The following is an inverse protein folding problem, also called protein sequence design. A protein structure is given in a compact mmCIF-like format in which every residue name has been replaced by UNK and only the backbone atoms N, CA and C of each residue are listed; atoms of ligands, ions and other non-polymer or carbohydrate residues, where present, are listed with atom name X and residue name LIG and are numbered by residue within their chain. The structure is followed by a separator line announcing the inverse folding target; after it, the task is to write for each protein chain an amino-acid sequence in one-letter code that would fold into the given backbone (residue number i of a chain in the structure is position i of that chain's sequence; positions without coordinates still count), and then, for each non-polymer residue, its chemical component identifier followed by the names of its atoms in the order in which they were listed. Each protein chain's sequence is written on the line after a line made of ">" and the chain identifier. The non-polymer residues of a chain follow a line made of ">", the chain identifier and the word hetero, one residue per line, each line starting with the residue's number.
data_IF_238436007399
#
_entry.id   IF_238436007399
#
_cell.length_a   1.000
_cell.length_b   1.000
_cell.length_c   1.000
_cell.angle_alpha   90.00
_cell.angle_beta   90.00
_cell.angle_gamma   90.00
#
_symmetry.space_group_name_H-M   'P 1'
#
loop_
_entity.id
_entity.type
_entity.pdbx_description
1 polymer ?
#
# COMPACT_ATOMS: atom_id res chain seq x y z
N UNK A 1 -7.60 29.01 2.73
CA UNK A 1 -6.12 28.49 2.90
C UNK A 1 -5.40 27.42 1.71
N UNK A 2 -4.58 27.60 1.39
CA UNK A 2 -4.21 26.88 0.45
C UNK A 2 -3.87 25.31 0.04
N UNK A 3 -4.78 24.34 -0.58
CA UNK A 3 -4.45 23.14 -0.69
C UNK A 3 -3.50 22.67 -0.62
N UNK A 4 -2.63 22.38 -0.21
CA UNK A 4 -1.25 21.81 -0.89
C UNK A 4 -1.23 20.32 -1.08
N UNK A 5 -0.02 19.54 -1.86
CA UNK A 5 -0.17 18.07 -1.70
C UNK A 5 0.03 17.44 -0.16
N UNK A 6 0.84 17.70 0.68
CA UNK A 6 0.74 17.43 1.69
C UNK A 6 -0.32 17.45 2.86
N UNK A 7 -1.34 18.67 2.86
CA UNK A 7 -2.39 18.58 2.92
C UNK A 7 -3.38 17.37 2.56
N UNK A 8 -3.10 17.05 1.56
CA UNK A 8 -4.59 16.16 0.62
C UNK A 8 -4.05 14.60 1.08
N UNK A 9 -2.42 14.93 1.34
CA UNK A 9 -2.16 13.22 2.12
C UNK A 9 -2.17 12.97 3.24
N UNK A 10 -2.08 14.04 4.14
CA UNK A 10 -2.44 14.32 5.91
C UNK A 10 -3.96 13.74 5.68
N UNK A 11 -4.76 14.45 4.83
CA UNK A 11 -5.98 14.06 5.00
C UNK A 11 -6.21 12.33 5.01
N UNK A 12 -5.79 11.90 3.73
CA UNK A 12 -5.71 10.70 3.35
C UNK A 12 -5.44 9.07 4.53
N UNK A 13 -4.30 9.81 4.87
CA UNK A 13 -3.47 9.54 6.23
C UNK A 13 -4.64 9.65 7.60
N UNK A 14 -5.51 10.68 7.56
CA UNK A 14 -6.59 10.57 8.76
C UNK A 14 -7.43 9.86 8.85
N UNK A 15 -7.70 8.97 7.80
CA UNK A 15 -9.18 8.08 7.31
C UNK A 15 -9.70 9.06 6.60
N UNK A 16 -9.47 10.40 5.67
CA UNK A 16 -10.60 11.34 5.26
C UNK A 16 -10.35 10.49 3.85
N UNK A 17 -11.57 10.13 3.69
CA UNK A 17 -12.02 10.05 2.11
C UNK A 17 -11.92 10.78 0.95
N UNK A 18 -11.20 10.95 -0.04
CA UNK A 18 -11.40 12.31 -0.84
C UNK A 18 -12.48 11.59 -1.83
N UNK A 19 -13.34 12.68 -1.81
CA UNK A 19 -14.34 12.58 -2.68
C UNK A 19 -14.12 13.34 -4.26
N UNK A 20 -14.87 12.48 -5.05
CA UNK A 20 -15.13 13.28 -6.70
C UNK A 20 -14.58 14.83 -6.78
N UNK A 21 -16.02 15.32 -6.02
CA UNK A 21 -16.05 16.68 -5.83
C UNK A 21 -14.98 17.61 -5.17
N UNK A 22 -14.39 17.00 -4.44
CA UNK A 22 -13.09 17.72 -3.62
C UNK A 22 -12.09 17.27 -4.85
N UNK A 23 -11.74 16.54 -5.27
CA UNK A 23 -11.05 16.27 -6.24
C UNK A 23 -11.28 17.45 -7.88
N UNK A 24 -12.31 18.16 -7.93
CA UNK A 24 -12.87 18.61 -8.83
C UNK A 24 -12.63 20.31 -8.49
N UNK A 25 -12.94 20.37 -6.66
CA UNK A 25 -12.60 21.18 -6.41
C UNK A 25 -10.75 21.83 -6.21
N UNK A 26 -9.91 20.80 -6.26
CA UNK A 26 -8.30 21.14 -6.04
C UNK A 26 -8.36 20.92 -7.73
N UNK A 27 -8.67 20.48 -8.33
CA UNK A 27 -8.64 20.77 -10.07
C UNK A 27 -8.85 22.09 -10.16
N UNK A 28 -9.66 23.07 -9.90
CA UNK A 28 -10.16 24.26 -9.90
C UNK A 28 -8.75 25.26 -9.30
N UNK A 29 -9.06 25.07 -8.03
CA UNK A 29 -7.85 25.84 -7.42
C UNK A 29 -6.58 25.57 -8.14
N UNK A 30 -5.90 24.50 -8.34
CA UNK A 30 -4.70 24.31 -9.30
C UNK A 30 -4.68 24.83 -10.37
N UNK A 31 -5.94 24.97 -11.41
CA UNK A 31 -5.81 25.63 -12.35
C UNK A 31 -5.83 27.48 -12.19
N UNK A 32 -6.51 28.05 -11.49
CA UNK A 32 -6.58 29.19 -10.90
C UNK A 32 -4.44 29.45 -10.42
N UNK A 33 -4.23 28.27 -9.71
CA UNK A 33 -2.91 28.43 -9.29
C UNK A 33 -1.73 28.48 -10.72
N UNK A 34 -2.06 28.10 -11.05
CA UNK A 34 -0.75 27.62 -12.45
C UNK A 34 -1.41 28.24 -13.68
N UNK A 35 -2.63 28.37 -13.95
CA UNK A 35 -2.91 28.86 -15.27
C UNK A 35 -2.92 27.52 -16.39
N UNK A 36 -2.78 26.88 -16.16
CA UNK A 36 -3.20 25.84 -17.16
C UNK A 36 -4.21 25.34 -17.19
N UNK A 37 -5.03 24.51 -18.33
CA UNK A 37 -6.21 24.06 -18.30
C UNK A 37 -6.11 22.90 -18.49
N UNK A 38 -5.09 21.98 -17.86
CA UNK A 38 -5.27 20.56 -17.52
C UNK A 38 -4.55 20.39 -16.00
N UNK A 39 -4.98 19.55 -15.45
CA UNK A 39 -3.84 18.72 -14.24
C UNK A 39 -2.60 18.70 -14.69
N UNK A 40 -1.94 19.05 -14.02
CA UNK A 40 -0.31 18.66 -14.03
C UNK A 40 0.44 17.60 -13.98
N UNK A 41 1.02 16.95 -14.34
CA UNK A 41 1.22 15.51 -14.35
C UNK A 41 2.02 15.28 -12.92
N UNK A 42 1.80 14.89 -12.13
CA UNK A 42 2.29 14.66 -10.40
C UNK A 42 1.59 16.11 -9.82
N UNK A 43 1.10 17.06 -10.10
CA UNK A 43 0.48 18.03 -9.67
C UNK A 43 -0.52 17.41 -8.72
N UNK A 44 -1.48 18.59 -7.88
CA UNK A 44 -2.21 18.09 -6.52
C UNK A 44 -3.46 17.28 -7.18
N UNK A 45 -4.40 17.57 -7.84
CA UNK A 45 -5.22 17.11 -8.37
C UNK A 45 -4.82 15.41 -9.32
N UNK A 46 -4.01 15.73 -9.77
CA UNK A 46 -3.11 13.89 -10.34
C UNK A 46 -2.76 13.21 -8.92
N UNK A 47 -2.43 13.64 -7.65
CA UNK A 47 -2.37 13.05 -6.29
C UNK A 47 -3.40 12.81 -5.58
N UNK A 48 -4.78 13.81 -5.63
CA UNK A 48 -5.99 13.43 -5.04
C UNK A 48 -6.36 12.27 -6.16
N UNK A 49 -6.75 12.10 -7.38
CA UNK A 49 -7.03 11.28 -7.87
C UNK A 49 -6.50 10.27 -7.70
N UNK A 50 -4.95 10.06 -7.71
CA UNK A 50 -4.15 8.74 -7.19
C UNK A 50 -4.48 8.21 -6.19
N UNK A 51 -4.64 8.99 -5.26
CA UNK A 51 -5.46 8.32 -3.64
C UNK A 51 -6.73 8.15 -3.74
N UNK A 52 -7.73 8.94 -4.50
CA UNK A 52 -9.01 8.34 -3.96
C UNK A 52 -8.62 7.18 -4.72
N UNK A 53 -7.79 6.85 -5.83
CA UNK A 53 -7.94 5.35 -6.50
C UNK A 53 -7.05 4.51 -5.60
N UNK A 54 -6.51 4.69 -5.05
CA UNK A 54 -5.63 3.53 -3.92
C UNK A 54 -6.76 3.28 -2.72
N UNK A 55 -7.85 4.61 -2.41
CA UNK A 55 -8.61 4.12 -0.92
C UNK A 55 -9.77 3.52 -1.53
N UNK A 56 -10.36 3.88 -2.76
CA UNK A 56 -11.36 3.07 -3.45
C UNK A 56 -10.68 1.59 -3.68
N UNK A 57 -9.76 1.09 -4.23
CA UNK A 57 -9.50 -0.20 -4.45
C UNK A 57 -9.12 -1.03 -2.70
N UNK A 58 -8.39 -0.13 -1.42
CA UNK A 58 -8.66 -0.76 -0.77
C UNK A 58 -9.76 -1.23 -0.52
N UNK A 59 -11.19 -0.01 -0.36
CA UNK A 59 -12.43 -0.29 0.67
C UNK A 59 -12.96 -1.43 -0.05
N UNK A 60 -13.21 -1.55 -2.06
CA UNK A 60 -13.02 -2.54 -2.71
C UNK A 60 -12.98 -3.83 -1.98
N UNK A 61 -11.53 -4.21 -1.53
CA UNK A 61 -10.73 -5.59 -1.12
C UNK A 61 -11.39 -5.60 0.33
N UNK A 62 -12.00 -4.74 1.02
CA UNK A 62 -12.67 -4.93 2.15
C UNK A 62 -13.65 -5.63 2.21
N UNK A 63 -14.63 -4.64 1.35
CA UNK A 63 -15.80 -5.27 1.34
C UNK A 63 -15.87 -6.60 0.57
N UNK A 64 -14.56 -6.98 -0.20
CA UNK A 64 -14.64 -8.79 -0.98
C UNK A 64 -14.61 -9.36 0.69
N UNK A 65 -13.76 -8.84 1.46
CA UNK A 65 -13.76 -9.68 2.58
C UNK A 65 -14.62 -9.88 3.50
N UNK A 66 -15.15 -8.79 4.26
CA UNK A 66 -16.59 -8.49 4.34
C UNK A 66 -17.72 -9.42 4.05
N UNK A 67 -17.80 -9.70 2.93
CA UNK A 67 -18.85 -10.92 2.62
C UNK A 67 -18.48 -11.88 2.73
N UNK A 68 -16.72 -12.23 3.37
CA UNK A 68 -16.79 -13.99 3.02
C UNK A 68 -16.90 -13.97 4.95
N UNK A 69 -17.23 -14.93 5.14
CA UNK A 69 -17.43 -15.57 6.62
C UNK A 69 -15.46 -15.70 6.81
N UNK A 70 -15.43 -15.34 8.32
CA UNK A 70 -14.19 -15.25 9.21
C UNK A 70 -13.36 -16.56 8.70
N UNK A 71 -13.95 -17.56 8.50
CA UNK A 71 -13.76 -18.89 8.41
C UNK A 71 -13.32 -19.13 6.73
N UNK A 72 -14.00 -18.36 5.98
CA UNK A 72 -13.36 -18.83 4.35
C UNK A 72 -12.24 -17.52 4.41
N UNK A 73 -11.48 -16.63 5.21
CA UNK A 73 -10.22 -15.50 5.33
C UNK A 73 -9.21 -16.84 5.01
N UNK A 74 -8.71 -16.17 3.47
CA UNK A 74 -7.57 -16.82 2.88
C UNK A 74 -6.10 -16.08 3.32
N UNK A 75 -5.36 -17.14 3.55
CA UNK A 75 -3.55 -15.96 2.99
C UNK A 75 -3.74 -15.28 2.35
N UNK A 76 -4.14 -15.52 1.19
CA UNK A 76 -4.09 -15.08 -0.05
C UNK A 76 -5.32 -13.58 -0.44
N UNK A 77 -6.33 -13.67 0.65
CA UNK A 77 -6.96 -12.49 0.75
C UNK A 77 -6.63 -11.53 1.69
N UNK A 78 -5.49 -11.99 3.21
CA UNK A 78 -4.69 -11.24 3.89
C UNK A 78 -3.59 -10.67 3.21
N UNK A 79 -2.91 -10.86 2.04
CA UNK A 79 -1.63 -10.80 1.48
C UNK A 79 -2.01 -9.48 0.62
N UNK A 80 -3.49 -9.48 -0.25
CA UNK A 80 -4.31 -8.31 -1.41
C UNK A 80 -4.75 -7.26 -0.38
N UNK A 81 -5.06 -7.62 1.06
CA UNK A 81 -5.68 -6.28 1.39
C UNK A 81 -3.96 -5.57 2.30
N UNK A 82 -3.21 -6.64 2.35
CA UNK A 82 -2.09 -5.86 2.86
C UNK A 82 -1.39 -4.78 1.32
N UNK A 83 -1.60 -5.57 0.47
CA UNK A 83 -0.70 -5.30 -0.73
C UNK A 83 -1.75 -3.43 -0.37
N UNK A 84 -2.66 -3.36 -0.69
CA UNK A 84 -3.89 -2.11 -1.07
C UNK A 84 -3.42 -1.62 0.33
N UNK A 85 -3.41 -1.46 1.45
CA UNK A 85 -2.74 -1.25 2.06
C UNK A 85 -1.68 -0.36 2.37
N UNK A 86 -0.68 -1.26 1.75
CA UNK A 86 0.57 -0.38 1.74
C UNK A 86 0.55 0.11 0.70
N UNK A 87 0.17 0.48 -0.08
CA UNK A 87 0.02 1.36 -1.79
C UNK A 87 -0.90 2.66 -1.12
N UNK A 88 -1.52 2.54 -0.75
CA UNK A 88 -2.35 3.58 0.39
C UNK A 88 -1.68 4.03 1.09
N UNK A 89 -0.89 3.74 2.01
CA UNK A 89 0.25 4.51 2.86
C UNK A 89 1.02 5.05 2.46
N UNK A 90 1.84 4.24 1.45
CA UNK A 90 2.94 4.42 0.86
C UNK A 90 4.21 3.81 2.04
N UNK A 91 3.84 3.01 2.94
CA UNK A 91 4.82 1.89 3.76
C UNK A 91 3.89 1.07 4.25
N UNK A 92 4.83 -0.23 4.65
CA UNK A 92 4.14 -1.73 5.28
C UNK A 92 3.07 -0.85 6.45
N UNK A 93 1.77 -2.06 6.18
CA UNK A 93 0.79 -1.26 7.37
C UNK A 93 0.75 -1.86 8.85
N UNK A 94 0.63 -0.84 9.59
CA UNK A 94 1.00 -0.87 10.77
C UNK A 94 0.31 -2.42 11.68
N UNK A 95 0.69 -2.99 13.16
CA UNK A 95 0.46 -4.21 13.24
C UNK A 95 -1.33 -3.52 13.61
N UNK A 96 -2.26 -2.38 14.30
CA UNK A 96 -3.14 -2.02 14.40
C UNK A 96 -4.04 -1.78 13.34
N UNK A 97 -3.82 -2.82 12.20
CA UNK A 97 -4.16 -2.10 11.10
C UNK A 97 -5.57 -3.60 10.47
N UNK A 98 -5.90 -3.10 9.90
CA UNK A 98 -7.20 -3.67 8.84
C UNK A 98 -6.30 -5.23 8.19
N UNK A 99 -5.48 -4.96 7.74
CA UNK A 99 -4.61 -5.83 6.94
C UNK A 99 -3.89 -6.89 8.17
N UNK A 100 -3.57 -6.66 9.18
CA UNK A 100 -2.96 -7.08 10.55
C UNK A 100 -4.00 -8.01 11.23
N UNK A 101 -5.64 -7.53 11.21
CA UNK A 101 -6.24 -8.18 11.77
C UNK A 101 -6.73 -9.30 10.66
N UNK A 102 -6.96 -9.30 9.09
CA UNK A 102 -7.36 -9.89 8.37
C UNK A 102 -5.96 -11.42 8.49
N UNK A 103 -5.26 -10.72 8.42
CA UNK A 103 -4.35 -11.68 8.29
C UNK A 103 -3.91 -12.50 9.90
N UNK A 104 -4.14 -12.01 10.98
CA UNK A 104 -4.51 -12.69 12.26
C UNK A 104 -5.58 -13.87 12.24
N UNK A 105 -6.86 -13.57 11.49
CA UNK A 105 -8.03 -14.40 11.06
C UNK A 105 -7.62 -15.84 9.78
N UNK A 106 -6.78 -15.07 8.85
CA UNK A 106 -6.56 -16.60 8.05
C UNK A 106 -5.62 -17.35 8.48
N UNK A 107 -4.55 -16.93 9.75
CA UNK A 107 -3.31 -17.71 10.32
C UNK A 107 -4.61 -18.80 11.38
N UNK A 108 -5.50 -18.21 11.90
CA UNK A 108 -6.15 -18.86 12.57
C UNK A 108 -6.77 -20.04 12.03
N UNK A 109 -7.48 -19.70 10.74
CA UNK A 109 -8.05 -20.95 9.92
C UNK A 109 -7.11 -21.97 9.42
N UNK A 110 -5.85 -21.43 8.75
CA UNK A 110 -4.82 -22.46 8.64
C UNK A 110 -4.78 -23.36 9.90
N UNK A 111 -4.33 -22.40 11.00
CA UNK A 111 -3.88 -23.51 12.35
C UNK A 111 -4.82 -24.80 12.58
N UNK A 112 -6.61 -24.29 12.22
CA UNK A 112 -7.51 -25.26 12.64
C UNK A 112 -7.79 -26.17 11.79
N UNK A 113 -7.60 -25.68 10.04
CA UNK A 113 -7.37 -26.92 9.07
C UNK A 113 -6.33 -28.25 9.27
N UNK A 114 -5.06 -27.25 9.57
CA UNK A 114 -3.99 -28.34 10.14
C UNK A 114 -4.12 -28.80 11.46
N UNK A 115 -4.81 -28.83 12.22
CA UNK A 115 -5.43 -29.09 13.88
C UNK A 115 -6.20 -30.54 13.32
N UNK A 116 -6.93 -30.13 12.54
CA UNK A 116 -8.13 -31.25 12.19
C UNK A 116 -7.21 -32.46 10.86
N UNK A 117 -5.98 -32.33 11.10
CA UNK A 117 -5.72 -32.93 9.58
C UNK A 117 -4.41 -33.69 10.77
N UNK A 118 -4.12 -33.12 11.58
CA UNK A 118 -2.81 -33.34 12.16
C UNK A 118 -3.61 -34.81 13.66
N UNK A 119 -4.09 -36.05 12.72
CA UNK A 119 -3.61 -37.21 13.19
C UNK A 119 -3.29 -38.31 12.30
N UNK A 120 -2.68 -37.84 11.25
CA UNK A 120 -1.53 -38.61 10.31
C UNK A 120 -0.90 -37.81 9.82
N UNK A 121 1.00 -38.00 9.70
CA UNK A 121 1.87 -37.00 8.72
C UNK A 121 2.51 -35.75 9.34
N UNK A 122 3.40 -35.73 10.27
CA UNK A 122 4.52 -35.08 9.98
C UNK A 122 5.65 -35.13 8.71
N UNK A 123 5.86 -34.29 8.75
CA UNK A 123 7.19 -33.69 8.27
C UNK A 123 7.21 -32.82 7.30
N UNK A 124 8.43 -31.78 7.66
CA UNK A 124 8.93 -30.73 6.72
C UNK A 124 8.44 -29.34 7.00
N UNK A 125 8.65 -28.11 7.15
CA UNK A 125 10.09 -28.32 7.31
C UNK A 125 10.68 -26.60 8.07
N UNK A 126 11.02 -26.46 8.73
CA UNK A 126 11.38 -25.34 9.93
C UNK A 126 13.12 -24.60 9.43
N UNK A 127 13.23 -23.81 8.62
CA UNK A 127 14.42 -23.13 8.61
C UNK A 127 13.91 -21.84 8.86
N UNK A 128 14.39 -21.43 10.27
CA UNK A 128 15.49 -20.66 11.00
C UNK A 128 16.18 -19.92 9.73
N UNK A 129 15.86 -18.58 9.75
CA UNK A 129 16.76 -18.04 9.44
C UNK A 129 16.77 -16.17 10.64
N UNK A 130 17.09 -16.38 11.71
CA UNK A 130 17.26 -14.99 12.70
C UNK A 130 19.35 -14.62 12.74
N UNK A 131 18.93 -13.74 12.24
CA UNK A 131 20.31 -12.74 11.86
C UNK A 131 19.88 -11.77 11.15
N UNK A 132 19.97 -10.19 11.35
CA UNK A 132 20.32 -9.64 11.61
C UNK A 132 21.51 -8.80 10.95
N UNK A 133 20.99 -7.64 9.75
CA UNK A 133 22.54 -6.74 10.06
C UNK A 133 21.79 -5.15 9.44
N UNK A 134 22.24 -4.87 10.03
CA UNK A 134 22.34 -2.99 9.50
C UNK A 134 23.74 -2.63 9.05
N UNK A 135 23.45 -1.89 8.28
CA UNK A 135 25.02 -0.82 7.78
C UNK A 135 25.30 -1.63 6.34
N UNK A 136 26.27 -0.89 5.28
CA UNK A 136 26.57 0.41 5.39
C UNK A 136 27.09 0.45 4.26
N UNK A 137 26.99 2.26 3.60
CA UNK A 137 27.77 2.93 2.69
C UNK A 137 28.71 2.67 1.22
N UNK A 138 28.19 2.93 0.24
CA UNK A 138 29.45 3.39 -0.81
C UNK A 138 29.73 2.71 -1.67
N UNK A 139 29.52 2.53 -2.87
CA UNK A 139 30.78 2.41 -4.34
C UNK A 139 29.94 2.90 -5.37
N UNK A 140 30.58 4.21 -5.38
CA UNK A 140 31.71 5.00 -5.83
C UNK A 140 32.45 4.21 -7.43
N UNK A 141 31.48 4.96 -8.86
CA UNK A 141 32.81 5.24 -9.78
C UNK A 141 33.57 4.49 -10.29
N UNK A 142 33.78 4.89 -11.44
CA UNK A 142 34.59 4.46 -12.67
C UNK A 142 34.79 3.13 -13.41
N UNK A 143 34.67 3.36 -14.49
CA UNK A 143 35.95 3.71 -15.95
C UNK A 143 35.64 3.41 -17.01
N UNK A 144 35.25 3.74 -17.94
CA UNK A 144 36.32 4.51 -19.03
C UNK A 144 36.75 3.74 -20.73
N UNK A 145 36.45 4.58 -21.45
CA UNK A 145 36.69 5.92 -22.15
C UNK A 145 36.61 5.62 -23.54
N UNK A 146 37.21 6.83 -24.15
CA UNK A 146 36.99 6.80 -25.71
C UNK A 146 36.16 7.18 -26.74
N UNK A 147 36.10 8.75 -27.43
CA UNK A 147 37.63 9.00 -28.64
C UNK A 147 36.89 10.43 -28.60
N UNK A 148 38.41 10.95 -28.48
CA UNK A 148 38.44 12.22 -29.08
C UNK A 148 39.39 12.28 -30.06
N UNK A 149 39.87 12.77 -31.30
CA UNK A 149 40.79 13.05 -31.81
C UNK A 149 40.34 13.67 -33.68
N UNK A 150 40.30 14.75 -34.13
CA UNK A 150 41.44 16.12 -33.68
C UNK A 150 40.92 17.03 -34.67
#
# INVERSE_FOLDING_TARGET
>A
MAVTQETVQHLADNGHIISPKEISEIAQSEKDQTGNPVPAAGGLTATAQSLHDKQQNFLVKEAEIEKKSESDITKDDAKEIQSAEARLLGHRPPTDSISAHIQSIADKNEKSIHSEVGKDEAAATIEKDEAVASKDTEVSEKKEQSVQEG
#
